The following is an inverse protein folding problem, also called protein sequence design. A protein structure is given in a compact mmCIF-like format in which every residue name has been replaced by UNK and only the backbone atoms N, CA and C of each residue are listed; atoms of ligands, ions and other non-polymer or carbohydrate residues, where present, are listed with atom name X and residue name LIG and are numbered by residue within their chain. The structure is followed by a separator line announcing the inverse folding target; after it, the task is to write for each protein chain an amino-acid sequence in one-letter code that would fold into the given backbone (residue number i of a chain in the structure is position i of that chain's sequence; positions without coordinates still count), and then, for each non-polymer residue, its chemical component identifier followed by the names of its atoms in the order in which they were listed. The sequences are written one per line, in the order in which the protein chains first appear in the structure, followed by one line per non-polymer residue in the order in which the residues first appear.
data_IF_242740093820
#
_entry.id   IF_242740093820
#
_cell.length_a   1.000
_cell.length_b   1.000
_cell.length_c   1.000
_cell.angle_alpha   90.00
_cell.angle_beta   90.00
_cell.angle_gamma   90.00
#
_symmetry.space_group_name_H-M   'P 1'
#
loop_
_entity.id
_entity.type
_entity.pdbx_description
1 polymer ?
#
# COMPACT_ATOMS: atom_id res chain seq x y z
N UNK A 1 -8.14 6.40 9.82
CA UNK A 1 -7.59 6.72 9.05
C UNK A 1 -6.78 5.35 9.21
N UNK A 2 -7.07 4.01 9.80
CA UNK A 2 -6.01 3.09 10.29
C UNK A 2 -5.75 1.88 9.60
N UNK A 3 -6.23 2.25 7.93
CA UNK A 3 -6.40 1.32 7.08
C UNK A 3 -5.08 1.81 6.38
N UNK A 4 -4.08 2.72 6.07
CA UNK A 4 -3.66 3.62 5.01
C UNK A 4 -2.65 3.72 6.05
N UNK A 5 -1.29 2.63 6.05
CA UNK A 5 -0.11 3.17 6.58
C UNK A 5 1.00 4.31 5.91
N UNK A 6 1.52 4.10 4.74
CA UNK A 6 2.02 4.83 4.50
C UNK A 6 2.21 4.53 2.68
N UNK A 7 2.81 5.55 1.74
CA UNK A 7 3.19 5.64 0.37
C UNK A 7 4.46 5.19 0.22
N UNK A 8 4.68 4.14 -0.55
CA UNK A 8 5.63 3.47 -1.53
C UNK A 8 6.36 4.00 -1.95
N UNK A 9 7.78 4.58 -1.38
CA UNK A 9 8.48 5.68 -1.88
C UNK A 9 9.69 4.60 -2.40
N UNK A 10 9.68 4.67 -4.44
CA UNK A 10 10.61 3.86 -4.97
C UNK A 10 10.17 4.82 -6.69
N UNK A 11 11.58 4.04 -7.18
CA UNK A 11 11.54 4.60 -9.06
C UNK A 11 10.19 4.08 -9.37
N UNK A 12 9.86 2.82 -9.40
CA UNK A 12 8.67 2.73 -9.76
C UNK A 12 7.36 3.32 -9.58
N UNK A 13 7.42 3.59 -8.02
CA UNK A 13 6.05 3.88 -8.06
C UNK A 13 5.87 5.67 -8.27
N UNK A 14 7.11 6.25 -8.20
CA UNK A 14 7.36 7.45 -9.04
C UNK A 14 6.64 7.95 -10.34
N UNK A 15 7.25 6.73 -10.86
CA UNK A 15 6.81 6.82 -12.70
C UNK A 15 5.47 6.30 -12.81
N UNK A 16 4.97 5.61 -11.95
CA UNK A 16 3.37 4.99 -11.69
C UNK A 16 2.30 6.48 -11.00
N UNK A 17 3.14 7.33 -10.51
CA UNK A 17 2.64 8.29 -9.72
C UNK A 17 1.86 9.49 -11.29
N UNK A 18 3.07 9.85 -12.15
CA UNK A 18 2.91 10.03 -12.87
C UNK A 18 2.29 9.92 -14.13
N UNK A 19 1.82 8.57 -14.06
CA UNK A 19 0.15 8.19 -14.41
C UNK A 19 -1.05 8.19 -13.84
N UNK A 20 -1.18 8.63 -12.97
CA UNK A 20 -2.02 8.66 -11.88
C UNK A 20 -2.28 7.69 -10.99
N UNK A 21 -1.16 6.96 -10.79
CA UNK A 21 -1.33 5.72 -10.58
C UNK A 21 -0.49 5.38 -9.05
N UNK A 22 -1.11 5.38 -7.83
CA UNK A 22 -1.05 5.25 -6.59
C UNK A 22 -0.64 4.04 -6.01
N UNK A 23 0.54 3.96 -5.24
CA UNK A 23 1.37 2.61 -4.51
C UNK A 23 1.03 3.14 -2.88
N UNK A 24 0.03 2.45 -1.86
CA UNK A 24 0.87 2.37 -0.48
C UNK A 24 0.24 1.46 0.07
N UNK A 25 1.31 1.16 1.57
CA UNK A 25 1.15 0.18 2.55
C UNK A 25 0.01 0.28 3.20
N UNK A 26 -0.88 -0.45 3.46
CA UNK A 26 -2.12 -0.80 4.04
C UNK A 26 -2.02 -1.39 5.16
N UNK A 27 -2.99 -1.50 6.34
CA UNK A 27 -3.29 -3.03 7.18
C UNK A 27 -3.42 -4.23 6.55
N UNK A 28 -2.67 -5.24 7.11
CA UNK A 28 -2.36 -6.29 6.05
C UNK A 28 -4.40 -7.18 6.72
N UNK A 29 -4.78 -6.19 7.15
CA UNK A 29 -6.28 -7.18 7.65
C UNK A 29 -7.38 -6.91 6.90
N UNK A 30 -7.55 -5.48 6.04
CA UNK A 30 -8.21 -4.73 5.52
C UNK A 30 -8.68 -5.34 3.94
N UNK A 31 -9.64 -5.13 3.94
CA UNK A 31 -10.24 -5.87 2.60
C UNK A 31 -10.35 -4.51 1.46
N UNK A 32 -10.19 -5.37 0.34
CA UNK A 32 -10.19 -4.53 -1.11
C UNK A 32 -11.53 -2.85 -1.10
N UNK A 33 -12.81 -3.21 -0.86
CA UNK A 33 -13.36 -2.77 -0.88
C UNK A 33 -13.41 -1.70 0.71
N UNK A 34 -12.95 -2.00 1.27
CA UNK A 34 -12.80 -0.86 2.82
C UNK A 34 -12.10 -0.06 2.40
N UNK A 35 -11.12 -0.45 1.77
CA UNK A 35 -9.81 0.43 1.58
C UNK A 35 -9.83 1.30 0.55
N UNK A 36 -10.54 0.68 -0.78
CA UNK A 36 -11.16 1.32 -1.64
C UNK A 36 -12.27 2.76 -1.37
N UNK A 37 -13.14 2.26 -0.22
CA UNK A 37 -14.10 3.20 0.44
C UNK A 37 -13.29 4.28 1.09
N UNK A 38 -12.27 3.59 1.84
CA UNK A 38 -11.30 4.94 2.42
C UNK A 38 -11.01 5.94 1.52
N UNK A 39 -9.97 5.79 0.81
CA UNK A 39 -9.15 6.26 -0.56
C UNK A 39 -10.64 7.35 -0.60
N UNK A 40 -11.84 6.80 -1.17
CA UNK A 40 -12.41 7.81 -2.05
C UNK A 40 -13.11 8.21 -0.95
N UNK A 41 -13.69 8.55 -0.13
CA UNK A 41 -14.39 8.98 0.91
C UNK A 41 -12.97 10.47 1.29
N UNK A 42 -12.10 9.82 1.48
CA UNK A 42 -10.85 11.16 1.85
C UNK A 42 -10.28 12.37 1.42
N UNK A 43 -10.22 11.05 -0.15
CA UNK A 43 -9.20 12.31 -1.19
C UNK A 43 -10.32 12.43 -1.68
N UNK A 44 -12.18 12.11 -1.70
CA UNK A 44 -12.50 12.81 -2.58
C UNK A 44 -12.46 12.88 -4.26
N UNK A 45 -11.91 11.19 -4.34
CA UNK A 45 -11.42 10.74 -5.53
C UNK A 45 -12.67 9.36 -5.77
N UNK A 46 -12.60 9.10 -7.33
CA UNK A 46 -13.03 7.86 -7.69
C UNK A 46 -12.17 7.08 -8.19
N UNK A 47 -12.36 5.51 -7.95
CA UNK A 47 -10.91 4.81 -8.20
C UNK A 47 -12.14 3.61 -8.71
N UNK A 48 -11.25 3.95 -10.61
CA UNK A 48 -11.70 2.99 -11.00
C UNK A 48 -11.00 1.75 -10.93
N UNK A 49 -10.11 1.28 -9.99
CA UNK A 49 -9.22 -0.13 -10.26
C UNK A 49 -8.07 -0.32 -9.07
N UNK A 50 -8.17 -1.34 -8.03
CA UNK A 50 -7.54 -1.20 -7.42
C UNK A 50 -6.77 -3.13 -7.30
N UNK A 51 -5.51 -2.71 -6.89
CA UNK A 51 -4.91 -4.05 -6.71
C UNK A 51 -3.94 -3.86 -5.83
N UNK A 52 -4.24 -5.07 -4.72
CA UNK A 52 -3.88 -5.63 -3.82
C UNK A 52 -2.62 -6.46 -3.89
N UNK A 53 -1.65 -6.50 -2.89
CA UNK A 53 -0.24 -7.40 -2.61
C UNK A 53 -0.39 -8.00 -1.10
N UNK A 54 0.08 -8.98 -0.92
CA UNK A 54 0.71 -9.36 0.74
C UNK A 54 2.21 -9.85 0.33
N UNK A 55 2.95 -9.16 0.56
CA UNK A 55 4.67 -9.14 0.47
C UNK A 55 4.81 -10.24 1.84
N UNK A 56 5.92 -11.45 1.51
CA UNK A 56 6.52 -11.77 2.91
C UNK A 56 7.25 -11.20 3.66
N UNK A 57 7.30 -11.58 4.90
CA UNK A 57 8.19 -10.54 5.48
C UNK A 57 9.86 -10.71 5.34
N UNK A 58 10.79 -9.96 4.69
CA UNK A 58 11.98 -10.27 4.44
C UNK A 58 12.63 -10.64 6.10
N UNK A 59 13.09 -11.78 5.76
CA UNK A 59 14.04 -12.08 7.19
C UNK A 59 15.22 -11.45 7.35
N UNK A 60 15.31 -10.96 8.46
CA UNK A 60 16.49 -10.01 9.00
C UNK A 60 17.85 -10.72 9.77
N UNK A 61 18.57 -11.18 9.38
CA UNK A 61 20.29 -11.58 9.92
C UNK A 61 20.03 -9.81 11.37
N UNK A 62 20.19 -10.68 12.39
CA UNK A 62 20.90 -9.53 13.30
C UNK A 62 22.13 -10.38 14.50
N UNK A 63 23.29 -10.27 13.74
CA UNK A 63 24.28 -11.23 14.48
C UNK A 63 24.32 -12.75 13.75
N UNK A 64 24.48 -13.55 15.17
CA UNK A 64 23.97 -14.88 14.83
C UNK A 64 22.26 -15.80 15.04
N UNK A 65 21.65 -14.47 15.00
CA UNK A 65 20.33 -14.92 15.38
C UNK A 65 19.43 -14.37 14.07
N UNK A 66 18.83 -15.34 13.52
CA UNK A 66 17.81 -14.78 12.31
C UNK A 66 16.67 -14.70 12.47
N UNK A 67 16.01 -13.63 12.20
CA UNK A 67 14.72 -13.58 12.17
C UNK A 67 13.85 -13.24 10.94
#
# INVERSE_FOLDING_TARGET
MDGIKYVVVTDKSIRLLVKNQYTSNVESGSTRIEIKHWVELFFSVKVIAMNSHRLPKKGRRIGPIMG
#
